data_IF_014554982001
#
_entry.id   IF_014554982001
#
_cell.length_a   1.000
_cell.length_b   1.000
_cell.length_c   1.000
_cell.angle_alpha   90.00
_cell.angle_beta   90.00
_cell.angle_gamma   90.00
#
_symmetry.space_group_name_H-M   'P 1'
#
loop_
_entity.id
_entity.type
_entity.pdbx_description
1 polymer ?
#
# COMPACT_ATOMS: atom_id res chain seq x y z
N UNK A 1 29.04 11.77 -20.31
CA UNK A 1 28.97 10.81 -19.53
C UNK A 1 27.91 12.25 -17.97
N UNK A 2 28.98 12.28 -16.81
CA UNK A 2 28.26 12.82 -15.77
C UNK A 2 27.63 14.34 -15.82
N UNK A 3 28.56 15.29 -16.66
CA UNK A 3 27.83 16.43 -17.27
C UNK A 3 26.44 16.28 -17.88
N UNK A 4 26.33 15.13 -18.98
CA UNK A 4 24.96 14.47 -19.38
C UNK A 4 24.26 13.65 -19.16
N UNK A 5 24.19 13.49 -17.36
CA UNK A 5 23.41 12.68 -16.61
C UNK A 5 23.07 13.82 -15.48
N UNK A 6 23.93 15.03 -15.43
CA UNK A 6 23.31 16.18 -14.61
C UNK A 6 22.26 17.85 -15.42
N UNK A 7 22.95 17.15 -16.74
CA UNK A 7 21.89 17.82 -17.73
C UNK A 7 20.61 17.38 -18.21
N UNK A 8 20.47 16.03 -17.57
CA UNK A 8 19.19 15.31 -17.75
C UNK A 8 18.45 15.45 -16.46
N UNK A 9 19.28 15.29 -15.21
CA UNK A 9 18.59 15.80 -14.07
C UNK A 9 18.36 17.31 -14.00
N UNK A 10 18.93 17.98 -14.58
CA UNK A 10 18.30 19.44 -14.70
C UNK A 10 16.97 19.79 -15.76
N UNK A 11 17.15 19.23 -16.83
CA UNK A 11 15.67 19.19 -17.94
C UNK A 11 14.95 18.05 -17.17
N UNK A 12 15.16 17.25 -16.01
CA UNK A 12 13.75 16.95 -15.51
C UNK A 12 13.07 18.00 -14.51
N UNK A 13 13.78 18.04 -13.61
CA UNK A 13 13.58 19.33 -12.41
C UNK A 13 13.29 20.84 -13.56
N UNK A 14 13.27 20.96 -14.14
CA UNK A 14 12.79 22.32 -14.83
C UNK A 14 11.62 22.05 -15.59
N UNK A 15 12.05 21.42 -16.89
CA UNK A 15 11.66 21.47 -18.04
C UNK A 15 9.80 20.57 -18.16
N UNK A 16 10.32 18.86 -17.28
CA UNK A 16 9.41 17.98 -17.57
C UNK A 16 8.54 18.24 -16.58
N UNK A 17 9.09 18.56 -15.03
CA UNK A 17 7.86 19.03 -14.16
C UNK A 17 6.60 19.88 -15.09
N UNK A 18 7.26 21.27 -15.22
CA UNK A 18 6.03 22.15 -16.04
C UNK A 18 5.14 21.79 -17.16
N UNK A 19 5.31 20.48 -17.94
CA UNK A 19 5.15 20.13 -19.10
C UNK A 19 3.87 20.30 -19.39
N UNK A 20 3.45 20.83 -20.38
CA UNK A 20 1.54 21.06 -20.60
C UNK A 20 0.84 19.58 -20.29
N UNK A 21 1.67 18.31 -20.69
CA UNK A 21 1.07 17.38 -20.58
C UNK A 21 1.05 16.66 -19.05
N UNK A 22 0.14 16.06 -18.69
CA UNK A 22 0.16 15.64 -17.48
C UNK A 22 1.02 14.10 -17.00
N UNK A 23 0.60 13.57 -18.00
CA UNK A 23 1.02 11.86 -17.74
C UNK A 23 2.81 12.24 -17.88
N UNK A 24 3.24 13.13 -18.12
CA UNK A 24 4.87 13.32 -18.70
C UNK A 24 5.14 13.47 -17.12
N UNK A 25 4.79 15.09 -16.52
CA UNK A 25 4.58 15.42 -15.24
C UNK A 25 4.61 14.14 -14.69
N UNK A 26 3.85 13.38 -14.67
CA UNK A 26 3.53 12.19 -13.37
C UNK A 26 4.93 11.08 -13.70
N UNK A 27 5.05 11.28 -14.80
CA UNK A 27 6.59 10.39 -15.21
C UNK A 27 7.82 11.17 -14.25
N UNK A 28 7.99 12.41 -14.73
CA UNK A 28 8.66 12.91 -13.67
C UNK A 28 8.84 13.60 -12.63
N UNK A 29 7.90 13.17 -12.06
CA UNK A 29 7.75 13.41 -10.30
C UNK A 29 7.81 11.51 -10.08
N UNK A 30 8.11 10.61 -10.64
CA UNK A 30 8.25 9.12 -10.66
C UNK A 30 10.09 9.29 -10.56
N UNK A 31 10.83 10.27 -11.67
CA UNK A 31 11.83 10.14 -11.48
C UNK A 31 12.14 11.19 -10.63
N UNK A 32 11.78 12.20 -9.99
CA UNK A 32 12.60 12.99 -8.82
C UNK A 32 12.32 11.96 -7.89
N UNK A 33 11.22 11.22 -7.44
CA UNK A 33 11.05 10.19 -6.50
C UNK A 33 12.57 9.54 -6.25
N UNK A 34 13.25 8.48 -7.31
CA UNK A 34 14.32 8.18 -7.47
C UNK A 34 15.50 8.81 -7.23
N UNK A 35 15.63 9.92 -8.18
CA UNK A 35 16.64 10.96 -7.48
C UNK A 35 17.01 11.50 -6.17
N UNK A 36 15.92 11.86 -5.68
CA UNK A 36 15.74 12.24 -4.07
C UNK A 36 16.58 10.95 -3.44
N UNK A 37 15.50 9.81 -3.51
CA UNK A 37 16.39 8.38 -3.20
C UNK A 37 17.50 8.44 -2.90
N UNK A 38 18.35 8.11 -4.55
CA UNK A 38 19.86 8.28 -4.65
C UNK A 38 20.62 9.24 -3.89
N UNK A 39 20.51 10.68 -3.97
CA UNK A 39 21.13 11.87 -3.39
C UNK A 39 20.79 12.15 -1.48
N UNK A 40 19.93 11.85 -1.27
CA UNK A 40 19.31 11.86 0.04
C UNK A 40 20.67 10.74 0.91
N UNK A 41 21.31 11.21 1.99
CA UNK A 41 21.70 10.12 3.04
C UNK A 41 19.90 9.84 3.81
N UNK A 42 20.49 8.85 4.70
CA UNK A 42 19.83 8.18 5.39
C UNK A 42 20.22 8.73 6.83
N UNK A 43 18.73 8.91 7.65
CA UNK A 43 19.07 9.49 9.40
C UNK A 43 19.82 8.09 10.20
N UNK A 44 19.60 6.91 9.98
CA UNK A 44 20.28 5.68 10.39
C UNK A 44 20.90 4.38 9.39
N UNK A 45 22.07 4.00 9.61
CA UNK A 45 22.71 3.07 8.47
C UNK A 45 22.54 1.90 8.96
N UNK A 46 21.31 1.69 9.28
CA UNK A 46 20.84 0.39 9.78
C UNK A 46 19.66 -0.85 8.46
N UNK A 47 19.33 0.07 7.41
CA UNK A 47 18.23 -0.27 6.70
C UNK A 47 19.26 -1.48 5.56
N UNK A 48 18.39 -1.69 4.47
CA UNK A 48 18.84 -3.14 3.51
C UNK A 48 20.12 -2.01 2.55
N UNK A 49 21.03 -3.23 2.66
CA UNK A 49 22.31 -3.02 1.87
C UNK A 49 22.13 -2.47 0.36
N UNK A 50 21.03 -3.44 -0.53
CA UNK A 50 20.41 -2.58 -1.67
C UNK A 50 19.80 -1.88 -1.98
N UNK A 51 20.02 -0.19 -1.17
CA UNK A 51 19.34 0.89 -1.41
C UNK A 51 20.26 1.89 -1.75
N UNK A 52 20.29 2.27 -2.79
CA UNK A 52 20.83 3.43 -3.70
C UNK A 52 20.70 4.69 -2.99
N UNK A 53 21.88 5.28 -2.27
CA UNK A 53 22.23 6.81 -1.18
C UNK A 53 23.64 6.74 -1.54
N UNK A 54 23.89 8.34 -0.85
CA UNK A 54 24.73 8.95 -1.27
C UNK A 54 26.22 7.98 -0.44
N UNK A 55 25.63 7.20 0.53
CA UNK A 55 26.39 6.01 1.13
C UNK A 55 27.52 5.48 0.35
N UNK A 56 26.92 4.97 -1.21
CA UNK A 56 27.82 4.45 -1.93
C UNK A 56 28.97 4.81 -2.27
N UNK A 57 28.93 6.38 -2.31
CA UNK A 57 30.17 7.26 -2.87
C UNK A 57 31.17 7.53 -1.64
N UNK A 58 32.56 7.51 -1.92
CA UNK A 58 33.44 7.64 -0.91
C UNK A 58 33.57 9.42 -0.73
N UNK A 59 33.21 9.51 0.23
CA UNK A 59 33.69 10.89 0.84
C UNK A 59 34.38 11.89 0.24
N UNK A 60 35.79 11.66 -0.08
CA UNK A 60 36.67 11.65 -1.38
C UNK A 60 36.20 11.51 -2.67
N UNK A 61 35.47 12.13 -2.93
CA UNK A 61 35.31 11.81 -4.73
C UNK A 61 35.15 13.26 -5.71
N UNK A 62 36.51 13.31 -6.25
CA UNK A 62 36.55 14.20 -7.53
C UNK A 62 36.31 14.55 -8.10
N UNK A 63 34.66 14.04 -8.21
CA UNK A 63 33.87 14.60 -9.18
C UNK A 63 32.05 14.86 -8.62
N UNK A 64 31.68 13.92 -7.53
CA UNK A 64 31.17 14.37 -6.68
C UNK A 64 30.93 15.36 -5.68
N UNK A 65 30.53 15.71 -5.08
CA UNK A 65 30.20 16.70 -3.74
C UNK A 65 28.76 15.82 -2.56
N UNK A 66 29.57 15.32 -1.59
CA UNK A 66 28.21 14.98 -1.18
C UNK A 66 27.77 15.44 -0.37
N UNK A 67 27.76 17.06 -0.07
CA UNK A 67 27.00 18.08 0.62
C UNK A 67 26.30 18.61 -0.29
N UNK A 68 26.58 18.89 -1.88
CA UNK A 68 25.90 19.80 -2.64
C UNK A 68 24.45 18.78 -3.38
N UNK A 69 24.65 17.29 -3.72
CA UNK A 69 24.31 16.52 -3.59
C UNK A 69 22.84 15.77 -2.42
N UNK A 70 23.24 15.76 -1.34
CA UNK A 70 22.44 16.21 -0.13
C UNK A 70 21.53 17.37 0.20
N UNK A 71 22.00 18.31 -0.09
CA UNK A 71 20.92 19.48 -0.56
C UNK A 71 20.43 19.83 -1.88
N UNK A 72 20.58 19.17 -3.08
CA UNK A 72 19.78 19.07 -4.26
C UNK A 72 19.12 18.10 -4.03
N UNK A 73 19.01 17.01 -3.39
CA UNK A 73 17.91 15.71 -2.88
C UNK A 73 16.84 16.70 -2.18
N UNK A 74 17.26 17.31 -1.34
CA UNK A 74 16.22 18.24 0.26
C UNK A 74 15.59 19.19 -0.88
N UNK A 75 15.98 20.07 -1.62
CA UNK A 75 15.42 20.88 -2.77
C UNK A 75 14.51 20.11 -3.94
N UNK A 76 14.76 19.15 -4.51
CA UNK A 76 14.03 18.51 -5.25
C UNK A 76 12.93 17.58 -4.28
N UNK A 77 13.27 17.43 -3.00
CA UNK A 77 11.85 17.17 -2.03
C UNK A 77 10.99 18.06 -1.91
N UNK A 78 11.41 19.28 -1.39
CA UNK A 78 10.69 20.59 -1.31
C UNK A 78 10.09 21.04 -1.93
N UNK A 79 10.36 20.49 -3.35
CA UNK A 79 9.70 20.57 -4.93
C UNK A 79 8.34 19.81 -5.23
N UNK A 80 8.30 18.64 -4.42
CA UNK A 80 7.69 18.08 -4.60
C UNK A 80 6.40 18.65 -3.42
N UNK A 81 6.99 18.75 -1.86
CA UNK A 81 5.90 19.41 -1.30
C UNK A 81 5.40 20.63 -1.47
N UNK A 82 5.93 21.58 -2.37
CA UNK A 82 5.61 22.20 -2.93
C UNK A 82 4.09 22.62 -3.51
N UNK A 83 4.14 21.73 -4.67
CA UNK A 83 3.46 20.86 -5.41
C UNK A 83 1.62 20.28 -4.78
N UNK A 84 1.92 19.74 -3.49
CA UNK A 84 1.17 19.93 -2.89
C UNK A 84 0.00 20.73 -2.17
N UNK A 85 0.58 22.14 -2.46
CA UNK A 85 0.27 23.28 -1.72
C UNK A 85 -0.62 24.38 -2.76
N UNK A 86 -0.02 24.01 -3.76
CA UNK A 86 -0.65 24.40 -5.17
C UNK A 86 -1.88 24.46 -5.45
N UNK A 87 -2.74 25.50 -5.75
CA UNK A 87 -4.46 25.10 -5.86
C UNK A 87 -5.26 25.32 -7.42
N UNK A 88 -4.38 24.59 -8.37
CA UNK A 88 -4.36 25.12 -9.67
C UNK A 88 -3.86 23.80 -10.42
N UNK A 89 -3.17 22.87 -9.90
CA UNK A 89 -2.87 21.39 -9.84
C UNK A 89 -4.02 20.81 -9.76
N UNK A 90 -3.52 19.67 -11.20
CA UNK A 90 -4.84 18.45 -12.50
C UNK A 90 -4.83 17.28 -10.84
N UNK A 91 -5.95 16.88 -10.27
CA UNK A 91 -5.88 15.87 -9.36
C UNK A 91 -5.12 14.75 -9.48
N UNK A 92 -5.06 14.07 -10.51
CA UNK A 92 -4.21 12.87 -10.84
C UNK A 92 -2.40 13.49 -10.86
N UNK A 93 -1.86 14.43 -11.05
CA UNK A 93 -0.92 14.98 -10.37
C UNK A 93 -0.67 15.04 -9.12
N UNK A 94 -1.42 15.78 -8.55
CA UNK A 94 -1.43 15.66 -6.87
C UNK A 94 -1.56 13.88 -6.10
N UNK A 95 -1.99 12.66 -7.03
CA UNK A 95 -2.55 11.71 -6.34
C UNK A 95 -1.13 11.04 -6.63
N UNK A 96 -0.04 11.27 -7.94
CA UNK A 96 0.84 10.82 -7.74
C UNK A 96 2.05 11.04 -6.86
N UNK A 97 1.79 12.76 -6.93
CA UNK A 97 2.72 13.17 -5.54
C UNK A 97 2.49 12.34 -4.60
N UNK A 98 1.24 12.03 -4.17
CA UNK A 98 1.26 11.33 -2.26
C UNK A 98 1.56 10.32 -2.77
N UNK A 99 1.33 9.46 -3.62
CA UNK A 99 1.45 7.50 -3.91
C UNK A 99 3.11 7.71 -4.39
N UNK A 100 4.10 8.59 -4.65
CA UNK A 100 5.55 8.87 -4.57
C UNK A 100 6.50 9.17 -3.42
N UNK A 101 5.01 10.01 -2.53
CA UNK A 101 6.17 10.39 -1.52
C UNK A 101 5.65 9.18 0.23
N UNK A 102 4.63 8.25 -0.32
CA UNK A 102 5.11 7.09 0.74
C UNK A 102 6.26 6.18 0.94
N UNK A 103 6.24 5.67 -0.23
CA UNK A 103 7.66 4.83 -0.49
C UNK A 103 9.13 5.44 -0.51
N UNK A 104 8.74 7.35 -0.57
CA UNK A 104 10.33 7.50 -0.63
C UNK A 104 10.37 8.17 1.13
N UNK A 105 9.52 8.24 1.87
CA UNK A 105 9.81 8.80 3.45
C UNK A 105 9.68 7.45 4.01
N UNK A 106 9.14 5.74 3.54
CA UNK A 106 9.69 4.55 4.46
C UNK A 106 11.01 4.37 3.87
N UNK A 107 11.84 4.87 3.23
CA UNK A 107 13.32 4.91 2.60
C UNK A 107 14.15 5.59 3.81
N UNK A 108 13.50 7.10 3.43
CA UNK A 108 14.24 8.20 4.33
C UNK A 108 12.68 8.27 5.38
N UNK A 109 13.64 8.34 6.73
CA UNK A 109 12.54 8.70 7.44
C UNK A 109 12.25 9.98 8.22
N UNK A 110 13.21 10.34 7.97
CA UNK A 110 13.38 11.95 8.50
C UNK A 110 12.46 12.93 7.88
N UNK A 111 11.58 12.46 6.71
CA UNK A 111 10.94 13.76 5.67
C UNK A 111 9.51 12.99 6.29
N UNK A 112 8.70 12.47 7.09
CA UNK A 112 7.64 11.52 7.37
C UNK A 112 6.73 13.02 8.18
N UNK A 113 8.18 13.68 9.26
CA UNK A 113 6.84 14.81 9.66
C UNK A 113 7.17 16.06 8.54
N UNK A 114 7.47 16.32 7.62
CA UNK A 114 7.05 16.87 6.93
C UNK A 114 5.82 16.50 5.41
N UNK A 115 6.24 15.35 5.47
CA UNK A 115 4.89 15.05 4.69
C UNK A 115 3.33 15.22 5.08
N UNK A 116 3.60 13.65 6.50
CA UNK A 116 2.21 14.26 7.15
C UNK A 116 1.93 15.54 7.33
N UNK A 117 2.29 16.72 7.43
CA UNK A 117 2.01 17.88 7.81
C UNK A 117 1.80 18.74 6.47
N UNK A 118 2.58 18.25 5.25
CA UNK A 118 2.29 18.60 3.70
C UNK A 118 0.56 18.10 3.69
N UNK A 119 0.58 16.56 3.91
CA UNK A 119 -0.95 15.93 3.70
C UNK A 119 -2.32 16.49 4.07
N UNK A 120 -2.07 17.30 5.58
CA UNK A 120 -3.03 18.07 6.64
C UNK A 120 -2.96 19.02 6.14
N UNK A 121 -2.31 20.17 5.02
CA UNK A 121 -2.63 20.83 4.07
C UNK A 121 -2.92 20.64 3.16
N UNK A 122 -2.59 20.21 2.17
CA UNK A 122 -3.36 19.40 0.86
C UNK A 122 -4.46 19.37 1.36
N UNK A 123 -5.03 18.87 2.23
CA UNK A 123 -7.01 18.39 2.47
C UNK A 123 -7.15 19.07 2.87
N UNK A 124 -6.60 20.50 3.53
CA UNK A 124 -7.74 21.43 3.95
C UNK A 124 -7.74 22.64 2.95
N UNK A 125 -6.63 22.77 2.28
CA UNK A 125 -6.22 24.17 1.29
C UNK A 125 -7.00 23.21 -0.21
N UNK A 126 -7.59 22.26 -0.05
CA UNK A 126 -8.35 21.38 -1.30
C UNK A 126 -8.65 22.64 -2.28
N UNK A 127 -8.13 22.96 -3.41
CA UNK A 127 -9.05 24.01 -3.88
C UNK A 127 -10.05 23.44 -4.71
N UNK A 128 -11.17 25.03 -4.46
CA UNK A 128 -12.38 24.74 -5.09
C UNK A 128 -12.76 24.59 -6.28
N UNK A 129 -11.34 24.93 -7.32
CA UNK A 129 -11.61 24.61 -8.54
C UNK A 129 -11.40 23.37 -9.60
N UNK A 130 -11.14 22.35 -8.32
CA UNK A 130 -11.01 20.88 -8.67
C UNK A 130 -12.45 20.53 -8.67
N UNK A 131 -12.90 19.51 -9.79
CA UNK A 131 -14.20 18.16 -9.93
C UNK A 131 -14.20 18.02 -8.56
N UNK A 132 -15.85 17.86 -7.75
CA UNK A 132 -15.66 17.34 -6.75
C UNK A 132 -15.13 15.40 -6.66
N UNK A 133 -14.88 14.42 -8.20
CA UNK A 133 -14.67 13.14 -7.93
C UNK A 133 -13.08 13.32 -8.03
N UNK A 134 -13.02 14.47 -8.24
CA UNK A 134 -10.80 14.78 -8.49
C UNK A 134 -10.89 14.82 -6.97
N UNK A 135 -11.44 15.96 -6.45
CA UNK A 135 -11.33 16.33 -5.02
C UNK A 135 -11.43 15.28 -3.96
N UNK A 136 -12.48 14.28 -4.15
CA UNK A 136 -12.76 12.75 -3.27
C UNK A 136 -11.90 11.79 -3.49
N UNK A 137 -10.98 11.86 -4.50
CA UNK A 137 -9.98 10.85 -4.87
C UNK A 137 -8.40 11.37 -4.29
N UNK A 138 -8.25 12.67 -4.11
CA UNK A 138 -7.24 13.12 -3.91
C UNK A 138 -7.26 12.90 -2.01
N UNK A 139 -8.36 13.33 -1.34
CA UNK A 139 -8.86 12.68 -0.23
C UNK A 139 -8.65 11.46 0.23
N UNK A 140 -8.99 10.55 -0.49
CA UNK A 140 -8.95 9.06 -0.58
C UNK A 140 -7.77 9.01 -0.23
N UNK A 141 -6.93 9.17 -1.07
CA UNK A 141 -5.24 8.92 -1.69
C UNK A 141 -4.90 9.46 -0.28
N UNK A 142 -4.79 10.56 0.14
CA UNK A 142 -4.03 11.34 1.29
C UNK A 142 -4.32 10.49 2.69
N UNK A 143 -5.75 9.78 2.76
CA UNK A 143 -6.10 9.08 3.69
C UNK A 143 -5.66 7.57 3.35
N UNK A 144 -5.35 7.34 2.36
CA UNK A 144 -4.62 6.00 2.61
C UNK A 144 -3.20 6.08 2.69
N UNK A 145 -2.54 6.91 2.37
CA UNK A 145 -1.31 7.20 2.31
C UNK A 145 -0.79 7.11 4.12
N UNK A 146 -1.34 7.99 4.82
CA UNK A 146 -1.60 8.63 5.71
C UNK A 146 -1.47 6.69 6.83
N UNK A 147 -2.67 6.12 6.78
CA UNK A 147 -2.93 4.70 7.05
C UNK A 147 -1.74 3.73 6.59
N UNK A 148 -1.10 4.24 5.35
CA UNK A 148 0.27 2.86 4.98
C UNK A 148 1.57 3.68 5.45
N UNK A 149 1.89 4.70 6.13
CA UNK A 149 2.67 5.44 6.81
C UNK A 149 2.60 5.01 8.32
N UNK A 150 1.55 4.95 8.73
CA UNK A 150 0.98 4.52 10.63
C UNK A 150 1.56 2.89 10.64
N UNK A 151 1.51 2.20 9.57
CA UNK A 151 1.66 0.64 9.45
C UNK A 151 2.97 0.52 9.01
N UNK A 152 3.80 1.29 9.04
CA UNK A 152 5.40 0.84 8.43
C UNK A 152 6.07 1.49 9.30
N UNK A 153 6.90 -0.18 9.95
CA UNK A 153 7.60 -0.37 10.97
C UNK A 153 9.06 0.77 11.18
N UNK A 154 9.32 0.85 9.68
CA UNK A 154 10.29 2.19 9.52
C UNK A 154 10.15 3.35 9.63
N UNK A 155 8.67 4.23 10.54
CA UNK A 155 8.05 5.12 10.81
C UNK A 155 7.69 4.99 12.07
N UNK A 156 8.17 4.18 13.11
CA UNK A 156 7.53 3.90 14.21
C UNK A 156 7.98 5.35 15.34
N UNK A 157 9.30 5.75 15.24
CA UNK A 157 9.28 6.95 15.42
C UNK A 157 8.73 7.95 15.43
N UNK A 158 8.07 8.20 14.40
CA UNK A 158 6.84 9.13 14.05
C UNK A 158 5.67 8.86 14.06
N UNK A 159 5.34 7.51 14.43
CA UNK A 159 4.15 7.05 14.09
C UNK A 159 2.90 7.92 14.94
N UNK A 160 3.35 8.45 16.36
CA UNK A 160 2.27 9.49 16.80
C UNK A 160 1.56 10.79 15.78
N UNK A 161 3.20 11.23 15.65
CA UNK A 161 2.47 12.52 15.00
C UNK A 161 1.76 11.94 13.42
N UNK A 162 2.22 11.36 13.00
CA UNK A 162 1.25 10.58 11.45
C UNK A 162 0.24 10.34 11.98
N UNK A 163 -0.54 9.29 12.88
CA UNK A 163 -1.88 9.44 13.64
C UNK A 163 -2.45 10.53 13.88
N UNK A 164 -1.58 11.82 14.69
CA UNK A 164 -2.92 13.17 14.56
C UNK A 164 -2.86 13.87 13.45
N UNK A 165 -2.05 13.41 12.65
CA UNK A 165 -2.30 14.12 10.93
C UNK A 165 -3.34 13.52 10.62
N UNK A 166 -3.78 12.56 10.59
CA UNK A 166 -4.70 11.40 10.02
C UNK A 166 -6.12 11.40 11.17
N UNK A 167 -5.73 12.25 12.21
CA UNK A 167 -7.38 12.29 12.85
C UNK A 167 -7.36 13.99 12.17
N UNK A 168 -6.60 14.99 12.04
CA UNK A 168 -6.58 16.19 11.38
C UNK A 168 -7.74 16.08 10.02
N UNK A 169 -7.38 15.01 9.52
CA UNK A 169 -7.57 14.42 8.07
C UNK A 169 -9.09 13.95 8.16
N UNK A 170 -10.11 13.85 9.62
CA UNK A 170 -11.20 13.12 9.83
C UNK A 170 -11.01 11.11 9.77
N UNK A 171 -9.59 10.85 9.78
CA UNK A 171 -9.54 9.61 9.72
C UNK A 171 -9.97 9.05 11.56
N UNK A 172 -10.63 8.08 11.50
CA UNK A 172 -10.60 7.59 13.10
C UNK A 172 -9.32 6.80 13.69
N UNK A 173 -8.82 7.18 14.85
CA UNK A 173 -7.46 7.02 15.61
C UNK A 173 -7.55 5.60 16.02
N UNK A 174 -8.82 5.38 16.71
CA UNK A 174 -8.87 4.08 17.31
C UNK A 174 -8.74 2.87 16.84
N UNK A 175 -8.52 2.88 15.84
CA UNK A 175 -7.91 1.93 15.07
C UNK A 175 -7.04 1.39 14.94
N UNK A 176 -6.18 2.30 15.42
CA UNK A 176 -4.68 2.19 15.44
C UNK A 176 -4.16 2.05 17.13
N UNK A 177 -4.71 2.63 18.04
CA UNK A 177 -4.43 2.62 18.92
C UNK A 177 -4.84 0.59 19.77
N UNK A 178 -6.03 0.31 19.14
CA UNK A 178 -6.36 -0.96 19.53
C UNK A 178 -5.62 -1.83 18.68
N UNK A 179 -5.01 -1.79 17.58
CA UNK A 179 -3.32 -2.52 17.25
C UNK A 179 -2.45 -2.29 17.97
N UNK A 180 -2.16 -0.85 18.02
CA UNK A 180 -0.43 -1.08 19.18
C UNK A 180 -1.15 -1.64 20.45
N UNK A 181 -2.05 -1.57 21.37
CA UNK A 181 -2.43 -2.66 22.48
C UNK A 181 -2.34 -3.96 22.07
N UNK A 182 -2.93 -4.43 20.97
CA UNK A 182 -2.33 -5.71 20.89
C UNK A 182 -1.22 -6.06 20.28
N UNK A 183 -0.49 -5.54 19.45
CA UNK A 183 0.82 -5.00 19.07
C UNK A 183 1.76 -5.65 20.11
N UNK A 184 1.89 -4.58 21.33
CA UNK A 184 2.45 -4.83 22.80
C UNK A 184 1.66 -5.89 23.54
N UNK A 185 0.74 -6.49 23.69
CA UNK A 185 0.45 -7.52 24.21
C UNK A 185 1.19 -8.98 23.76
N UNK A 186 1.48 -9.06 22.10
CA UNK A 186 2.27 -9.76 21.14
C UNK A 186 3.64 -9.83 21.44
N UNK A 187 3.72 -8.67 21.42
CA UNK A 187 5.47 -8.84 22.00
C UNK A 187 6.22 -9.37 23.69
N UNK A 188 4.94 -8.42 24.21
CA UNK A 188 4.72 -8.97 25.65
C UNK A 188 5.02 -10.60 26.43
N UNK A 189 3.75 -11.03 24.87
CA UNK A 189 4.17 -12.62 25.01
C UNK A 189 4.87 -13.48 24.47
N UNK A 190 5.38 -13.16 23.50
CA UNK A 190 7.02 -13.81 22.49
C UNK A 190 8.23 -13.49 23.69
N UNK A 191 8.34 -12.05 24.43
CA UNK A 191 9.44 -11.82 25.52
C UNK A 191 9.33 -12.84 26.58
N UNK A 192 8.07 -13.14 27.41
CA UNK A 192 7.85 -14.05 28.41
C UNK A 192 8.11 -15.38 27.99
N UNK A 193 7.84 -15.49 27.18
CA UNK A 193 8.09 -16.77 26.42
C UNK A 193 9.72 -17.40 25.94
N UNK A 194 9.96 -16.16 25.07
CA UNK A 194 11.64 -16.31 25.02
C UNK A 194 12.78 -16.75 26.50
N UNK A 195 12.38 -15.85 27.57
CA UNK A 195 12.84 -15.94 28.90
C UNK A 195 12.85 -17.15 29.80
N UNK A 196 11.12 -17.50 29.29
CA UNK A 196 10.52 -19.26 29.41
C UNK A 196 12.00 -19.96 29.29
N UNK A 197 11.98 -19.92 27.89
CA UNK A 197 12.89 -21.00 27.34
C UNK A 197 14.46 -20.62 27.34
N UNK A 198 15.08 -19.05 27.79
CA UNK A 198 16.44 -19.21 28.28
C UNK A 198 16.46 -19.45 29.55
N UNK A 199 15.75 -19.52 30.75
CA UNK A 199 15.91 -20.02 31.88
C UNK A 199 15.77 -21.41 32.27
N UNK A 200 14.60 -22.26 30.94
CA UNK A 200 15.15 -23.78 31.04
C UNK A 200 16.32 -24.43 30.41
N UNK A 201 17.25 -23.26 29.26
CA UNK A 201 18.15 -23.76 29.23
C UNK A 201 19.20 -23.56 30.23
N UNK A 202 19.24 -23.00 31.27
CA UNK A 202 20.21 -22.39 32.30
C UNK A 202 19.88 -23.66 33.77
N UNK A 203 18.76 -24.19 33.35
CA UNK A 203 18.77 -25.23 34.34
C UNK A 203 18.99 -26.59 33.95
N UNK A 204 19.45 -26.68 33.39
CA UNK A 204 19.35 -28.16 32.18
C UNK A 204 20.60 -28.59 32.32
N UNK A 205 21.43 -28.35 34.04
CA UNK A 205 22.57 -29.09 33.61
C UNK A 205 23.26 -29.80 35.16
N UNK A 206 22.16 -30.20 36.10
CA UNK A 206 22.83 -31.33 37.04
C UNK A 206 21.53 -32.03 37.15
N UNK A 207 21.97 -33.63 36.95
CA UNK A 207 21.68 -34.97 37.71
C UNK A 207 21.91 -36.29 36.66
N UNK A 208 22.48 -36.98 37.21
CA UNK A 208 23.05 -38.52 36.96
C UNK A 208 22.61 -39.43 36.95
N UNK A 209 22.50 -40.45 35.66
CA UNK A 209 21.49 -41.70 36.16
C UNK A 209 22.04 -42.82 34.73
N UNK A 210 22.40 -43.64 35.12
CA UNK A 210 22.29 -44.94 33.57
C UNK A 210 21.81 -45.81 34.17
N UNK A 211 21.05 -46.50 32.98
CA UNK A 211 19.98 -47.94 33.67
C UNK A 211 19.26 -48.21 31.76
N UNK A 212 19.73 -48.92 31.89
CA UNK A 212 19.50 -50.24 30.69
C UNK A 212 18.11 -50.54 30.65
N UNK A 213 17.59 -51.14 29.53
CA UNK A 213 16.47 -51.92 29.00
C UNK A 213 14.96 -51.59 28.34
N UNK A 214 14.40 -51.78 28.13
CA UNK A 214 14.80 -52.39 26.74
C UNK A 214 13.02 -53.00 25.45
N UNK A 215 12.83 -53.13 24.78
CA UNK A 215 12.31 -54.28 24.24
C UNK A 215 10.79 -54.84 24.65
N UNK A 216 9.34 -55.34 23.89
CA UNK A 216 9.13 -55.14 22.33
C UNK A 216 7.76 -56.47 22.42
N UNK A 217 6.75 -55.88 21.26
CA UNK A 217 5.54 -56.69 20.54
C UNK A 217 4.44 -56.36 21.60
N UNK A 218 3.55 -57.15 21.08
CA UNK A 218 2.11 -56.62 20.15
C UNK A 218 0.93 -57.47 21.00
N UNK A 219 -0.21 -57.89 20.22
CA UNK A 219 -0.64 -57.34 18.82
C UNK A 219 -2.53 -56.90 18.79
N UNK A 220 -3.30 -56.87 18.18
CA UNK A 220 -4.60 -57.42 18.03
C UNK A 220 -5.46 -58.60 17.68
N UNK A 221 -6.91 -58.97 18.02
CA UNK A 221 -7.72 -58.50 16.95
C UNK A 221 -9.47 -58.29 17.30
N UNK A 222 -10.14 -57.27 16.56
CA UNK A 222 -11.12 -57.45 15.95
C UNK A 222 -12.62 -57.69 16.86
N UNK A 223 -13.78 -57.21 16.81
CA UNK A 223 -15.09 -57.55 16.42
C UNK A 223 -15.96 -56.42 16.30
N UNK A 224 -16.76 -56.81 15.37
CA UNK A 224 -17.91 -55.57 15.05
C UNK A 224 -19.78 -56.42 14.68
N UNK A 225 -20.61 -55.84 14.17
CA UNK A 225 -21.07 -54.36 14.81
C UNK A 225 -22.41 -54.73 15.94
N UNK A 226 -23.79 -54.73 15.57
CA UNK A 226 -24.50 -53.87 14.70
C UNK A 226 -25.76 -52.73 15.39
N UNK A 227 -26.32 -52.93 14.25
CA UNK A 227 -27.53 -51.69 14.72
C UNK A 227 -29.62 -52.58 14.47
N UNK A 228 -29.96 -52.18 15.09
CA UNK A 228 -31.32 -51.34 14.69
C UNK A 228 -32.02 -50.36 14.79
N UNK A 229 -32.51 -48.97 14.75
CA UNK A 229 -33.45 -47.79 14.31
C UNK A 229 -34.94 -48.21 15.22
N UNK A 230 -35.35 -47.13 15.43
CA UNK A 230 -36.67 -46.36 14.78
C UNK A 230 -37.58 -46.12 16.00
N UNK A 231 -37.74 -44.93 15.72
CA UNK A 231 -39.45 -44.33 15.88
C UNK A 231 -39.47 -43.54 17.58
N UNK A 232 -40.57 -42.87 17.90
CA UNK A 232 -41.52 -41.78 17.19
C UNK A 232 -42.06 -40.96 18.37
N UNK A 233 -41.88 -39.27 17.80
CA UNK A 233 -42.73 -38.15 18.92
C UNK A 233 -42.62 -37.66 20.47
N UNK A 234 -43.23 -36.81 20.66
CA UNK A 234 -43.98 -36.01 20.46
C UNK A 234 -43.84 -34.38 21.08
N UNK A 235 -44.26 -33.38 20.69
CA UNK A 235 -44.92 -32.26 20.81
C UNK A 235 -44.78 -30.69 22.21
N UNK A 236 -44.90 -29.61 21.20
CA UNK A 236 -45.50 -28.68 22.17
C UNK A 236 -44.69 -26.89 22.15
N UNK A 237 -45.36 -26.13 21.92
CA UNK A 237 -44.67 -24.83 21.90
C UNK A 237 -44.03 -23.85 23.36
N UNK A 238 -42.70 -22.99 22.68
CA UNK A 238 -43.55 -21.92 23.30
C UNK A 238 -42.99 -20.63 22.67
N UNK A 239 -44.05 -19.66 22.37
CA UNK A 239 -43.97 -18.75 21.53
C UNK A 239 -43.03 -17.68 21.43
N UNK A 240 -42.42 -16.36 20.83
CA UNK A 240 -42.69 -15.24 20.80
C UNK A 240 -42.42 -14.48 18.77
N UNK A 241 -43.22 -13.78 18.78
CA UNK A 241 -42.56 -13.03 17.49
C UNK A 241 -42.18 -11.46 17.41
N UNK A 242 -41.82 -11.13 16.10
CA UNK A 242 -41.53 -9.86 16.10
C UNK A 242 -40.82 -9.88 14.22
N UNK A 243 -41.73 -8.83 13.31
CA UNK A 243 -41.21 -9.03 12.31
C UNK A 243 -39.83 -8.17 11.64
N UNK A 244 -39.14 -8.77 10.77
CA UNK A 244 -38.30 -7.66 10.17
C UNK A 244 -38.75 -7.37 8.22
N UNK A 245 -38.93 -6.44 8.39
CA UNK A 245 -39.58 -5.71 6.70
C UNK A 245 -38.49 -5.96 5.98
N UNK A 246 -37.63 -6.75 4.79
CA UNK A 246 -37.14 -6.51 3.52
C UNK A 246 -37.90 -6.10 2.76
N UNK A 247 -37.79 -4.81 1.99
CA UNK A 247 -38.59 -4.47 0.69
C UNK A 247 -38.23 -5.15 -0.70
N UNK A 248 -38.93 -5.92 -1.13
CA UNK A 248 -38.94 -6.06 -2.58
C UNK A 248 -38.92 -5.15 -3.76
N UNK A 249 -37.80 -5.01 -4.17
CA UNK A 249 -37.72 -3.97 -5.52
C UNK A 249 -37.94 -4.94 -6.83
N UNK A 250 -38.93 -4.59 -7.36
CA UNK A 250 -39.23 -5.58 -8.73
C UNK A 250 -38.74 -4.59 -9.77
N UNK A 251 -37.57 -4.83 -10.35
CA UNK A 251 -36.74 -3.85 -11.72
C UNK A 251 -37.89 -4.29 -13.06
N UNK A 252 -37.95 -3.14 -13.76
CA UNK A 252 -38.92 -3.02 -14.38
C UNK A 252 -38.33 -3.66 -15.50
N UNK A 253 -38.86 -3.87 -16.93
CA UNK A 253 -39.03 -5.01 -17.88
C UNK A 253 -38.25 -3.69 -18.68
N UNK A 254 -36.75 -4.24 -18.79
CA UNK A 254 -35.72 -3.43 -20.27
C UNK A 254 -34.98 -4.73 -21.24
N UNK A 255 -35.83 -4.66 -22.43
CA UNK A 255 -35.16 -5.10 -23.36
C UNK A 255 -34.11 -5.18 -23.60
N UNK A 256 -33.07 -5.61 -23.04
CA UNK A 256 -31.45 -5.76 -23.87
C UNK A 256 -31.23 -7.05 -23.79
N UNK A 257 -30.50 -7.51 -24.87
CA UNK A 257 -30.26 -8.91 -25.25
C UNK A 257 -29.60 -9.42 -24.18
N UNK A 258 -29.70 -10.43 -24.15
CA UNK A 258 -28.48 -11.20 -22.71
C UNK A 258 -27.58 -10.98 -22.97
N UNK A 259 -26.55 -11.04 -22.28
CA UNK A 259 -24.74 -10.24 -22.15
C UNK A 259 -24.35 -11.79 -22.42
N UNK A 260 -23.77 -12.18 -23.42
CA UNK A 260 -23.27 -13.44 -23.67
C UNK A 260 -22.45 -13.84 -22.67
N UNK A 261 -21.34 -12.90 -22.10
CA UNK A 261 -20.40 -13.02 -21.49
C UNK A 261 -21.00 -13.08 -19.45
N UNK A 262 -22.33 -12.75 -19.49
CA UNK A 262 -22.71 -13.16 -17.86
C UNK A 262 -22.29 -14.21 -16.85
N UNK A 263 -21.91 -15.32 -17.70
CA UNK A 263 -21.65 -16.40 -17.13
C UNK A 263 -20.23 -17.41 -17.56
N UNK A 264 -19.26 -16.19 -17.89
CA UNK A 264 -18.07 -16.32 -18.48
C UNK A 264 -17.01 -16.07 -17.18
N UNK A 265 -16.35 -17.47 -16.61
CA UNK A 265 -15.35 -17.14 -15.34
C UNK A 265 -13.80 -16.90 -16.31
N UNK A 266 -13.22 -15.70 -16.15
CA UNK A 266 -12.10 -14.76 -17.10
C UNK A 266 -11.18 -15.88 -16.32
N UNK A 267 -11.19 -16.04 -15.31
CA UNK A 267 -9.82 -16.77 -13.87
C UNK A 267 -9.70 -17.69 -14.39
N UNK A 268 -10.29 -19.10 -15.35
CA UNK A 268 -9.71 -19.88 -16.20
C UNK A 268 -9.13 -20.09 -17.13
N UNK A 269 -9.09 -18.73 -17.93
CA UNK A 269 -8.38 -18.32 -19.14
C UNK A 269 -6.79 -18.67 -18.87
N UNK A 270 -6.13 -19.74 -19.70
CA UNK A 270 -4.13 -20.27 -19.85
C UNK A 270 -4.13 -18.48 -20.39
N UNK A 271 -2.89 -17.72 -19.74
CA UNK A 271 -2.67 -16.47 -19.90
C UNK A 271 -2.40 -16.26 -21.25
N UNK A 272 -1.60 -17.11 -22.17
CA UNK A 272 -0.88 -16.97 -23.14
C UNK A 272 -1.99 -17.09 -24.32
N UNK A 273 -3.13 -17.48 -24.27
CA UNK A 273 -4.70 -17.32 -24.89
C UNK A 273 -5.46 -15.47 -24.37
N UNK A 274 -5.31 -15.53 -23.43
CA UNK A 274 -5.74 -13.87 -23.04
C UNK A 274 -4.45 -12.84 -23.55
N UNK A 275 -2.73 -13.12 -23.42
CA UNK A 275 -2.40 -12.25 -24.27
C UNK A 275 -2.52 -12.40 -25.53
N UNK A 276 -2.65 -13.53 -26.25
CA UNK A 276 -2.78 -13.56 -27.88
C UNK A 276 -4.26 -12.95 -28.22
N UNK A 277 -5.24 -12.80 -27.47
CA UNK A 277 -6.74 -12.14 -27.80
C UNK A 277 -6.54 -10.34 -27.55
N UNK A 278 -5.66 -10.25 -26.18
CA UNK A 278 -5.70 -8.63 -26.30
C UNK A 278 -4.83 -8.42 -27.45
N UNK A 279 -3.92 -9.07 -28.04
CA UNK A 279 -2.76 -8.14 -29.08
C UNK A 279 -3.94 -8.55 -30.48
N UNK A 280 -4.59 -9.46 -30.66
CA UNK A 280 -5.91 -10.23 -31.65
C UNK A 280 -6.57 -8.22 -31.52
N UNK A 281 -7.12 -8.34 -30.79
CA UNK A 281 -8.08 -7.41 -30.67
C UNK A 281 -7.40 -6.47 -30.87
N UNK A 282 -6.35 -5.60 -29.88
CA UNK A 282 -5.44 -4.45 -30.31
C UNK A 282 -4.64 -4.04 -31.84
N UNK A 283 -4.76 -4.93 -32.18
CA UNK A 283 -3.99 -5.29 -33.86
C UNK A 283 -5.45 -5.02 -34.65
N UNK A 284 -6.39 -4.95 -34.90
CA UNK A 284 -7.98 -4.68 -35.17
C UNK A 284 -8.78 -3.63 -35.10
N UNK A 285 -8.03 -2.99 -34.04
CA UNK A 285 -8.71 -1.33 -33.69
C UNK A 285 -8.19 -0.60 -34.62
N UNK A 286 -8.96 -0.34 -35.72
CA UNK A 286 -8.13 1.16 -36.15
C UNK A 286 -7.77 2.30 -35.66
N UNK A 287 -6.57 3.05 -36.07
CA UNK A 287 -5.92 3.94 -35.85
C UNK A 287 -6.83 4.95 -35.34
N UNK A 288 -7.94 5.29 -36.27
CA UNK A 288 -8.75 6.11 -36.44
C UNK A 288 -10.10 6.15 -35.19
N UNK A 289 -10.33 4.91 -34.96
CA UNK A 289 -11.16 4.87 -34.00
C UNK A 289 -10.85 4.53 -32.15
N UNK A 290 -9.38 4.72 -32.33
CA UNK A 290 -8.48 4.84 -31.10
C UNK A 290 -8.35 6.14 -31.00
N UNK A 291 -8.00 7.18 -32.07
CA UNK A 291 -7.73 8.62 -32.45
C UNK A 291 -9.63 9.43 -31.51
N UNK A 292 -10.02 9.23 -32.67
CA UNK A 292 -11.40 9.52 -31.57
C UNK A 292 -12.03 8.93 -30.79
N UNK A 293 -12.06 7.90 -29.85
CA UNK A 293 -11.76 7.46 -29.05
C UNK A 293 -11.21 8.37 -27.39
N UNK A 294 -9.56 9.03 -27.66
CA UNK A 294 -8.87 9.24 -27.22
C UNK A 294 -9.36 10.96 -27.02
N UNK A 295 -9.74 11.61 -28.47
CA UNK A 295 -10.65 12.69 -28.09
C UNK A 295 -11.79 12.50 -27.53
N UNK A 296 -12.61 11.77 -27.29
CA UNK A 296 -14.24 11.87 -26.71
C UNK A 296 -13.93 11.81 -25.16
N UNK A 297 -12.55 11.17 -24.90
CA UNK A 297 -12.24 11.30 -23.15
C UNK A 297 -11.67 12.58 -23.03
N UNK A 298 -11.17 12.99 -23.83
CA UNK A 298 -10.89 14.37 -23.72
C UNK A 298 -11.72 15.88 -23.49
N UNK A 299 -12.84 15.57 -24.68
CA UNK A 299 -14.14 16.72 -24.46
C UNK A 299 -14.89 16.20 -23.41
N UNK A 300 -15.03 15.03 -22.48
CA UNK A 300 -16.19 15.05 -21.45
C UNK A 300 -15.05 15.63 -20.14
N UNK A 301 -14.65 16.90 -20.62
CA UNK A 301 -14.13 17.18 -19.43
C UNK A 301 -13.66 19.02 -19.80
N UNK A 302 -15.22 19.61 -20.29
CA UNK A 302 -15.14 20.58 -20.53
C UNK A 302 -16.38 20.90 -19.52
#
# INVERSE_FOLDING_TARGET
MWQTASSLISKVRGSLLNHRNHGLRIHAIKCLQVLILMQTKRERNDGPRDDISLYLVRPDHRLLNLSQLDEEGKQMFNTMIEWLKRTDEHGSVLTAVISCLVPLVKKRPQFARQVAAAFVNCFKSSPAVLPNPQKRNVEKAIRLSLVTMIRADQLAQYRNEIISAFGAVGGNTAIFQNRQAREQREREKREAEEARRSKRSLTGKDDGGQGKRARVLEQAPISQPPNPNMQQSSSLDSQNARASIKPSVRPPPTQTPPNPLAGFDVTTLPLNVVVELCVAVLQNISMETISQRIHMVSFVHI
#
